data_IF_205825820410
#
_entry.id   IF_205825820410
#
_cell.length_a   1.000
_cell.length_b   1.000
_cell.length_c   1.000
_cell.angle_alpha   90.00
_cell.angle_beta   90.00
_cell.angle_gamma   90.00
#
_symmetry.space_group_name_H-M   'P 1'
#
loop_
_entity.id
_entity.type
_entity.pdbx_description
1 polymer ?
#
# COMPACT_ATOMS: atom_id res chain seq x y z
N UNK A 1 51.63 6.22 -34.56
CA UNK A 1 50.09 5.22 -35.02
C UNK A 1 50.29 4.41 -34.91
N UNK A 2 50.00 3.56 -34.07
CA UNK A 2 50.30 2.09 -33.86
C UNK A 2 48.51 1.86 -33.56
N UNK A 3 48.21 0.60 -35.04
CA UNK A 3 46.74 -0.04 -34.77
C UNK A 3 46.77 -1.02 -33.52
N UNK A 4 45.23 -1.08 -33.24
CA UNK A 4 44.25 -2.07 -32.83
C UNK A 4 44.94 -3.25 -32.03
N UNK A 5 44.31 -4.37 -31.12
CA UNK A 5 42.96 -4.69 -31.14
C UNK A 5 42.02 -4.64 -30.43
N UNK A 6 40.53 -5.22 -30.80
CA UNK A 6 39.29 -5.54 -30.12
C UNK A 6 39.71 -6.65 -29.50
N UNK A 7 39.06 -6.92 -28.09
CA UNK A 7 38.41 -8.10 -27.34
C UNK A 7 37.14 -7.13 -26.84
N UNK A 8 35.96 -7.68 -27.23
CA UNK A 8 35.30 -8.79 -27.15
C UNK A 8 35.15 -9.25 -25.80
N UNK A 9 34.20 -9.17 -25.05
CA UNK A 9 33.33 -9.94 -23.32
C UNK A 9 32.65 -8.83 -22.93
N UNK A 10 31.98 -9.39 -22.52
CA UNK A 10 30.98 -10.50 -22.67
C UNK A 10 29.58 -9.90 -21.66
N UNK A 11 28.47 -10.44 -22.76
CA UNK A 11 27.15 -9.99 -22.66
C UNK A 11 26.62 -11.04 -21.07
N UNK A 12 27.27 -10.09 -20.32
CA UNK A 12 26.94 -11.01 -18.65
C UNK A 12 25.04 -10.17 -17.87
N UNK A 13 24.35 -11.45 -18.19
CA UNK A 13 23.18 -11.19 -17.39
C UNK A 13 21.83 -10.18 -17.26
N UNK A 14 21.72 -9.88 -18.57
CA UNK A 14 19.99 -9.34 -18.80
C UNK A 14 19.30 -10.48 -17.45
N UNK A 15 19.50 -10.76 -16.05
CA UNK A 15 18.36 -11.39 -15.57
C UNK A 15 18.48 -10.49 -14.59
N UNK A 16 17.00 -9.76 -15.72
CA UNK A 16 16.45 -8.70 -14.51
C UNK A 16 15.27 -9.88 -14.33
N UNK A 17 14.89 -10.39 -13.07
CA UNK A 17 13.97 -10.97 -12.19
C UNK A 17 12.99 -9.64 -12.81
N UNK A 18 11.81 -10.46 -13.71
CA UNK A 18 10.80 -10.03 -14.15
C UNK A 18 9.78 -10.12 -13.11
N UNK A 19 9.63 -9.53 -11.99
CA UNK A 19 9.07 -9.43 -11.30
C UNK A 19 8.08 -8.22 -11.71
N UNK A 20 6.72 -8.67 -12.71
CA UNK A 20 5.80 -7.98 -12.64
C UNK A 20 5.66 -7.63 -11.38
N UNK A 21 5.96 -6.18 -10.99
CA UNK A 21 5.11 -5.24 -10.19
C UNK A 21 3.78 -4.99 -10.85
N UNK A 22 2.86 -6.01 -11.23
CA UNK A 22 1.68 -5.23 -11.47
C UNK A 22 1.30 -4.40 -10.06
N UNK A 23 1.55 -2.81 -10.70
CA UNK A 23 1.31 -2.16 -9.96
C UNK A 23 -0.26 -2.11 -9.39
N UNK A 24 -0.48 -2.63 -8.92
CA UNK A 24 -2.18 -3.30 -7.69
C UNK A 24 -2.09 -1.63 -7.77
N UNK A 25 -3.18 -1.20 -7.90
CA UNK A 25 -3.54 0.26 -8.31
C UNK A 25 -4.28 0.71 -6.39
N UNK A 26 -3.43 1.54 -6.23
CA UNK A 26 -3.04 1.82 -4.54
C UNK A 26 -4.91 2.79 -4.26
N UNK A 27 -5.74 2.17 -4.20
CA UNK A 27 -6.84 2.79 -3.91
C UNK A 27 -6.63 3.64 -2.40
N UNK A 28 -6.75 5.24 -2.77
CA UNK A 28 -6.71 6.31 -1.52
C UNK A 28 -7.84 6.51 -0.87
N UNK A 29 -7.67 5.84 0.57
CA UNK A 29 -8.68 6.07 1.39
C UNK A 29 -8.99 7.55 1.68
N UNK A 30 -9.72 8.37 1.31
CA UNK A 30 -10.10 9.52 1.69
C UNK A 30 -10.66 9.42 3.27
N UNK A 31 -10.32 8.60 4.22
CA UNK A 31 -11.20 9.00 5.63
C UNK A 31 -10.71 10.24 6.32
N UNK A 32 -11.88 10.44 6.55
CA UNK A 32 -11.47 11.82 7.89
C UNK A 32 -11.27 11.38 9.47
N UNK A 33 -11.72 9.73 9.40
CA UNK A 33 -11.20 9.19 11.02
C UNK A 33 -10.74 7.97 11.06
N UNK A 34 -9.28 8.17 11.60
CA UNK A 34 -8.68 6.62 11.46
C UNK A 34 -9.26 5.90 12.61
N UNK A 35 -8.53 5.08 12.59
CA UNK A 35 -9.25 3.11 13.53
C UNK A 35 -9.28 3.25 14.80
N UNK A 36 -8.89 4.61 15.36
CA UNK A 36 -9.17 5.22 16.80
C UNK A 36 -10.03 5.75 16.72
N UNK A 37 -10.96 6.56 16.15
CA UNK A 37 -11.82 7.78 15.72
C UNK A 37 -11.65 8.83 16.12
N UNK A 38 -10.24 9.23 16.12
CA UNK A 38 -9.40 10.28 15.90
C UNK A 38 -9.10 10.72 14.44
N UNK A 39 -8.97 12.36 14.17
CA UNK A 39 -8.99 12.74 12.82
C UNK A 39 -7.74 12.42 12.13
N UNK A 40 -7.46 12.49 11.22
CA UNK A 40 -6.18 12.03 10.25
C UNK A 40 -5.48 13.18 10.27
N UNK A 41 -4.06 12.79 10.73
CA UNK A 41 -2.71 14.09 10.41
C UNK A 41 -2.86 13.90 8.68
N UNK A 42 -2.85 14.63 8.68
CA UNK A 42 -2.29 14.99 7.04
C UNK A 42 -0.98 15.62 6.70
N UNK A 43 -0.03 15.32 7.82
CA UNK A 43 1.03 15.79 7.46
C UNK A 43 1.72 13.84 7.51
N UNK A 44 1.24 13.04 8.34
CA UNK A 44 1.46 11.24 8.25
C UNK A 44 1.05 11.15 6.48
N UNK A 45 2.37 10.39 6.05
CA UNK A 45 2.37 9.77 5.13
C UNK A 45 0.70 8.31 5.61
N UNK A 46 0.41 8.03 4.42
CA UNK A 46 -0.86 6.69 4.91
C UNK A 46 -0.27 5.94 4.73
N UNK A 47 -0.85 4.64 5.63
CA UNK A 47 -0.60 3.17 5.40
C UNK A 47 -1.14 2.51 4.54
N UNK A 48 0.00 1.80 3.55
CA UNK A 48 -0.57 1.07 2.52
C UNK A 48 -1.12 -0.37 2.60
N UNK A 49 -2.19 -0.54 2.99
CA UNK A 49 -2.69 -2.17 3.28
C UNK A 49 -3.24 -2.75 2.19
N UNK A 50 -3.45 -3.67 2.02
CA UNK A 50 -3.50 -4.83 0.85
C UNK A 50 -4.31 -5.84 1.82
N UNK A 51 -5.30 -5.85 0.91
CA UNK A 51 -6.35 -7.20 1.36
C UNK A 51 -7.22 -7.29 -0.36
N UNK A 52 -6.81 -8.83 -0.30
CA UNK A 52 -7.08 -9.55 -1.94
C UNK A 52 -6.21 -8.72 -3.15
N UNK A 53 -6.78 -8.56 -4.20
CA UNK A 53 -6.25 -8.29 -4.93
C UNK A 53 -5.86 -6.68 -4.85
N UNK A 54 -6.06 -5.85 -3.93
CA UNK A 54 -6.57 -4.52 -3.68
C UNK A 54 -5.32 -3.76 -2.84
N UNK A 55 -4.41 -2.64 -2.73
CA UNK A 55 -4.03 -1.80 -1.81
C UNK A 55 -4.95 -1.08 -1.41
N UNK A 56 -4.92 -0.34 -0.40
CA UNK A 56 -5.78 0.30 -0.22
C UNK A 56 -5.05 1.77 0.87
N UNK A 57 -4.52 2.89 0.60
CA UNK A 57 -4.07 4.13 1.63
C UNK A 57 -4.85 4.19 2.03
N UNK A 58 -4.72 4.42 3.89
CA UNK A 58 -5.62 4.78 5.23
C UNK A 58 -4.79 6.04 5.48
N UNK A 59 -5.21 6.76 5.84
CA UNK A 59 -4.96 7.78 6.64
C UNK A 59 -4.91 7.62 8.10
N UNK A 60 -3.79 7.97 9.16
CA UNK A 60 -3.53 7.81 10.52
C UNK A 60 -3.68 8.74 11.04
N UNK A 61 -4.57 8.91 12.31
CA UNK A 61 -4.16 10.06 13.42
C UNK A 61 -2.53 10.15 13.74
N UNK A 62 -1.88 9.86 14.43
CA UNK A 62 -0.86 9.71 14.86
C UNK A 62 0.27 8.26 14.02
N UNK A 63 1.41 8.61 14.48
CA UNK A 63 2.39 7.76 13.85
C UNK A 63 2.57 6.77 14.52
N UNK A 64 1.59 6.41 15.67
CA UNK A 64 1.38 5.07 17.12
C UNK A 64 0.31 4.49 16.19
N UNK A 65 -0.72 5.33 15.59
CA UNK A 65 -1.96 4.93 15.15
C UNK A 65 -1.45 4.27 14.00
N UNK A 66 -0.53 4.58 12.94
CA UNK A 66 0.44 4.11 11.49
C UNK A 66 0.66 2.90 12.07
N UNK A 67 1.83 2.82 13.19
CA UNK A 67 2.02 1.41 13.47
C UNK A 67 1.06 0.26 13.37
N UNK A 68 0.15 0.89 14.72
CA UNK A 68 -1.10 -0.20 14.73
C UNK A 68 -1.96 -0.82 13.80
N UNK A 69 -2.17 -0.15 12.77
CA UNK A 69 -2.48 -0.58 11.31
C UNK A 69 -1.64 -1.22 10.82
N UNK A 70 -0.29 -1.14 10.49
CA UNK A 70 0.82 -1.54 9.67
C UNK A 70 0.86 -3.49 10.54
N UNK A 71 0.58 -3.50 12.23
CA UNK A 71 0.70 -4.68 12.49
C UNK A 71 -0.51 -5.65 12.54
N UNK A 72 -1.83 -4.66 12.53
CA UNK A 72 -3.44 -5.34 12.28
C UNK A 72 -3.31 -5.92 10.96
N UNK A 73 -4.09 -7.20 11.39
CA UNK A 73 -4.77 -7.93 10.14
C UNK A 73 -5.58 -6.67 9.13
N UNK A 74 -5.24 -7.00 7.59
CA UNK A 74 -5.53 -6.18 6.60
C UNK A 74 -7.05 -5.48 7.20
N UNK A 75 -7.86 -6.95 6.77
CA UNK A 75 -9.15 -7.09 6.96
C UNK A 75 -9.76 -5.88 8.56
N UNK A 76 -9.25 -6.69 9.49
CA UNK A 76 -9.91 -5.70 10.63
C UNK A 76 -9.24 -4.18 10.91
N UNK A 77 -8.50 -3.71 10.05
CA UNK A 77 -7.97 -2.66 10.00
C UNK A 77 -9.00 -1.64 8.90
N UNK A 78 -9.11 -2.58 7.71
CA UNK A 78 -10.41 -1.81 6.83
C UNK A 78 -11.99 -1.93 7.76
N UNK A 79 -11.87 -2.53 8.39
CA UNK A 79 -13.51 -2.86 9.01
C UNK A 79 -13.32 -1.50 9.95
N UNK A 80 -11.82 -1.72 10.89
CA UNK A 80 -12.37 -0.37 12.20
C UNK A 80 -12.64 0.57 10.86
N UNK A 81 -11.82 1.21 10.04
CA UNK A 81 -11.74 1.92 9.17
C UNK A 81 -13.53 2.32 8.56
N UNK A 82 -13.90 1.72 8.51
CA UNK A 82 -15.54 1.17 7.88
C UNK A 82 -16.45 1.88 9.30
N UNK A 83 -15.92 1.17 10.36
CA UNK A 83 -16.68 1.36 10.89
C UNK A 83 -16.75 2.34 11.91
N UNK A 84 -15.66 3.53 11.88
CA UNK A 84 -15.88 5.10 12.06
C UNK A 84 -15.99 5.85 10.91
N UNK A 85 -15.84 5.38 9.99
CA UNK A 85 -16.05 6.35 8.90
C UNK A 85 -16.83 5.37 7.54
N UNK A 86 -18.36 5.04 8.13
CA UNK A 86 -18.80 4.38 7.05
C UNK A 86 -19.10 4.33 5.26
N UNK A 87 -18.45 5.96 4.57
CA UNK A 87 -18.89 6.41 3.66
C UNK A 87 -17.75 5.54 2.64
N UNK A 88 -17.21 4.94 3.61
CA UNK A 88 -16.29 4.09 2.66
C UNK A 88 -16.35 2.51 2.69
N UNK A 89 -17.77 1.78 3.20
CA UNK A 89 -17.92 0.90 3.13
C UNK A 89 -18.12 0.38 1.36
N UNK A 90 -18.91 1.08 0.37
CA UNK A 90 -18.70 1.10 -1.00
C UNK A 90 -17.53 0.97 -1.53
N UNK A 91 -16.26 1.36 -1.14
CA UNK A 91 -15.13 1.60 -1.49
C UNK A 91 -14.11 0.35 -1.27
N UNK A 92 -14.39 -0.06 -0.30
CA UNK A 92 -13.41 -1.56 0.05
C UNK A 92 -14.50 -2.55 0.30
N UNK A 93 -15.57 -2.67 -0.11
CA UNK A 93 -16.36 -3.39 -0.95
C UNK A 93 -16.44 -4.87 0.71
N UNK A 94 -16.28 -5.01 1.69
CA UNK A 94 -16.10 -5.97 2.30
C UNK A 94 -17.38 -6.58 2.71
N UNK A 95 -17.02 -8.12 2.65
CA UNK A 95 -18.48 -8.99 2.67
C UNK A 95 -19.17 -8.89 4.11
N UNK A 96 -20.43 -8.49 4.15
CA UNK A 96 -20.93 -8.14 5.34
C UNK A 96 -20.69 -9.70 6.48
N UNK A 97 -20.85 -9.62 7.65
CA UNK A 97 -20.43 -10.54 8.32
C UNK A 97 -21.56 -12.01 8.52
N UNK A 98 -21.42 -12.52 8.27
CA UNK A 98 -22.60 -13.73 7.99
C UNK A 98 -22.26 -14.37 9.56
#
# INVERSE_FOLDING_TARGET
>A
MSNLPLMLWLCLALCAPRAAAESAAIVALRNVLSIDGQGVDPNLAPVVVTYGDRCFAIGASSRETAEAIRKMRPEAALRAIVAYDRRLTDVIGLPARR
#
